data_IF_383376987904
#
_entry.id   IF_383376987904
#
_cell.length_a   1.000
_cell.length_b   1.000
_cell.length_c   1.000
_cell.angle_alpha   90.00
_cell.angle_beta   90.00
_cell.angle_gamma   90.00
#
_symmetry.space_group_name_H-M   'P 1'
#
loop_
_entity.id
_entity.type
_entity.pdbx_description
1 polymer ?
#
# COMPACT_ATOMS: atom_id res chain seq x y z
N UNK A 1 -12.67 8.63 -9.57
CA UNK A 1 -14.23 9.75 -9.40
C UNK A 1 -14.03 10.04 -8.09
N UNK A 2 -14.17 9.60 -7.24
CA UNK A 2 -14.49 9.77 -5.53
C UNK A 2 -13.11 10.70 -4.99
N UNK A 3 -11.73 10.52 -5.48
CA UNK A 3 -10.86 11.65 -5.08
C UNK A 3 -11.18 12.69 -6.18
N UNK A 4 -12.06 12.97 -7.48
CA UNK A 4 -11.71 14.08 -8.16
C UNK A 4 -12.98 15.09 -7.66
N UNK A 5 -14.05 14.20 -6.87
CA UNK A 5 -14.98 15.47 -6.86
C UNK A 5 -15.23 15.17 -5.30
N UNK A 6 -14.23 14.96 -4.24
CA UNK A 6 -14.52 14.97 -2.94
C UNK A 6 -15.09 16.27 -2.24
N UNK A 7 -14.38 17.43 -2.74
CA UNK A 7 -14.83 19.01 -2.52
C UNK A 7 -16.38 19.41 -2.78
N UNK A 8 -17.23 18.26 -4.08
CA UNK A 8 -18.71 18.92 -4.34
C UNK A 8 -19.51 17.63 -3.99
N UNK A 9 -19.10 16.73 -3.70
CA UNK A 9 -20.38 15.87 -3.13
C UNK A 9 -19.49 15.03 -2.09
N UNK A 10 -19.48 14.89 -0.71
CA UNK A 10 -19.29 13.76 -0.04
C UNK A 10 -20.24 12.82 0.36
N UNK A 11 -20.85 13.31 0.36
CA UNK A 11 -21.81 11.58 0.12
C UNK A 11 -21.28 10.44 -0.43
N UNK A 12 -20.33 10.56 -1.97
CA UNK A 12 -20.03 9.71 -2.62
C UNK A 12 -19.06 8.71 -2.35
N UNK A 13 -18.46 9.13 -1.31
CA UNK A 13 -17.85 8.42 0.15
C UNK A 13 -18.57 7.25 0.42
N UNK A 14 -19.45 7.27 1.42
CA UNK A 14 -20.68 6.41 1.57
C UNK A 14 -20.93 5.28 0.61
N UNK A 15 -21.21 5.92 -0.75
CA UNK A 15 -22.06 4.77 -1.78
C UNK A 15 -20.89 4.14 -2.14
N UNK A 16 -19.48 4.72 -2.00
CA UNK A 16 -18.37 4.13 -2.71
C UNK A 16 -18.47 2.83 -1.70
N UNK A 17 -18.19 2.91 -0.05
CA UNK A 17 -18.01 2.22 0.49
C UNK A 17 -19.18 1.12 0.63
N UNK A 18 -20.02 1.23 0.45
CA UNK A 18 -20.98 0.52 0.82
C UNK A 18 -20.92 -0.55 -0.84
N UNK A 19 -20.71 0.51 -2.02
CA UNK A 19 -20.68 -0.54 -3.43
C UNK A 19 -18.97 -1.32 -2.99
N UNK A 20 -18.30 -0.82 -2.48
CA UNK A 20 -16.61 -1.80 -2.51
C UNK A 20 -17.10 -2.67 -1.51
N UNK A 21 -18.29 -2.68 -0.68
CA UNK A 21 -18.22 -4.09 0.27
C UNK A 21 -18.82 -4.67 -0.21
N UNK A 22 -20.19 -4.68 -0.93
CA UNK A 22 -21.05 -5.42 -1.74
C UNK A 22 -19.91 -6.08 -3.42
N UNK A 23 -18.77 -5.23 -3.45
CA UNK A 23 -17.96 -6.07 -4.88
C UNK A 23 -17.06 -7.22 -4.10
N UNK A 24 -16.67 -6.86 -3.13
CA UNK A 24 -15.12 -7.98 -2.32
C UNK A 24 -16.37 -9.68 -2.57
N UNK A 25 -18.14 -9.43 -1.99
CA UNK A 25 -18.81 -10.38 -1.66
C UNK A 25 -19.05 -11.14 -3.40
N UNK A 26 -19.06 -9.88 -4.03
CA UNK A 26 -19.74 -10.54 -5.41
C UNK A 26 -18.54 -11.10 -5.92
N UNK A 27 -17.61 -10.88 -5.95
CA UNK A 27 -15.85 -11.25 -6.47
C UNK A 27 -15.81 -12.50 -6.10
N UNK A 28 -16.29 -12.59 -4.72
CA UNK A 28 -15.64 -14.01 -3.89
C UNK A 28 -16.73 -14.84 -4.43
N UNK A 29 -18.03 -14.76 -4.69
CA UNK A 29 -18.84 -15.79 -5.45
C UNK A 29 -18.93 -15.87 -6.85
N UNK A 30 -18.24 -14.65 -7.49
CA UNK A 30 -17.56 -15.08 -9.17
C UNK A 30 -16.44 -15.76 -8.79
N UNK A 31 -15.30 -15.60 -7.95
CA UNK A 31 -14.38 -16.48 -8.30
C UNK A 31 -14.67 -18.08 -7.73
N UNK A 32 -15.50 -18.21 -6.63
CA UNK A 32 -15.75 -19.17 -6.10
C UNK A 32 -16.85 -20.33 -7.41
N UNK A 33 -17.69 -19.60 -7.78
CA UNK A 33 -18.99 -20.46 -8.30
C UNK A 33 -19.00 -20.13 -9.88
N UNK A 34 -18.00 -18.99 -10.69
CA UNK A 34 -18.94 -18.66 -11.25
C UNK A 34 -17.08 -19.13 -12.41
N UNK A 35 -16.31 -19.14 -12.10
CA UNK A 35 -14.54 -19.14 -13.00
C UNK A 35 -14.11 -20.40 -12.51
N UNK A 36 -13.37 -21.14 -13.36
CA UNK A 36 -12.92 -22.46 -13.55
C UNK A 36 -11.57 -22.24 -12.65
N UNK A 37 -10.94 -22.48 -11.41
CA UNK A 37 -9.88 -22.39 -10.90
C UNK A 37 -8.96 -22.05 -11.68
N UNK A 38 -8.52 -20.67 -11.10
CA UNK A 38 -6.95 -20.11 -11.86
C UNK A 38 -5.68 -20.77 -11.03
N UNK A 39 -4.86 -21.03 -11.88
CA UNK A 39 -3.42 -21.42 -11.66
C UNK A 39 -2.93 -20.31 -10.63
N UNK A 40 -2.32 -20.50 -9.68
CA UNK A 40 -1.45 -19.48 -8.82
C UNK A 40 -0.35 -19.24 -9.34
N UNK A 41 -0.54 -17.63 -9.75
CA UNK A 41 0.38 -17.11 -9.85
C UNK A 41 0.91 -16.14 -8.75
N UNK A 42 2.55 -16.39 -8.11
CA UNK A 42 3.01 -15.55 -7.45
C UNK A 42 3.44 -14.31 -7.54
N UNK A 43 2.69 -12.86 -7.14
CA UNK A 43 2.85 -11.81 -7.42
C UNK A 43 3.52 -11.17 -5.95
N UNK A 44 4.60 -10.59 -6.19
CA UNK A 44 5.29 -9.85 -5.05
C UNK A 44 4.79 -8.63 -4.61
N UNK A 45 4.34 -7.61 -5.79
CA UNK A 45 3.99 -6.96 -5.45
C UNK A 45 2.45 -6.52 -6.46
N UNK A 46 1.20 -5.51 -6.05
CA UNK A 46 -0.05 -5.13 -7.16
C UNK A 46 0.68 -4.43 -8.07
N UNK A 47 2.23 -3.95 -8.37
CA UNK A 47 3.02 -3.57 -9.51
C UNK A 47 2.31 -2.13 -10.09
N UNK A 48 2.35 -2.11 -11.56
CA UNK A 48 2.39 -0.92 -12.26
C UNK A 48 1.32 0.25 -11.59
N UNK A 49 0.07 -0.46 -11.26
CA UNK A 49 -1.01 -0.16 -10.96
C UNK A 49 -0.76 1.20 -9.72
N UNK A 50 0.11 0.85 -8.84
CA UNK A 50 0.34 1.45 -7.67
C UNK A 50 0.59 2.84 -8.33
N UNK A 51 1.90 2.81 -9.41
CA UNK A 51 2.52 4.22 -10.03
C UNK A 51 1.06 5.08 -10.61
N UNK A 52 0.20 3.86 -11.22
CA UNK A 52 -0.83 4.56 -12.24
C UNK A 52 -1.73 5.40 -10.87
N UNK A 53 -1.89 4.82 -9.52
CA UNK A 53 -2.84 5.59 -8.68
C UNK A 53 -2.50 6.86 -8.02
N UNK A 54 -0.78 6.72 -8.18
CA UNK A 54 -0.22 7.98 -7.34
C UNK A 54 -0.22 9.04 -8.37
N UNK A 55 -0.20 8.82 -9.94
CA UNK A 55 -0.06 10.12 -10.97
C UNK A 55 -1.32 10.52 -10.82
N UNK A 56 -2.78 9.61 -10.46
CA UNK A 56 -4.39 9.83 -10.50
C UNK A 56 -4.15 10.45 -9.71
N UNK A 57 -3.81 10.31 -8.29
CA UNK A 57 -3.77 11.28 -6.90
C UNK A 57 -3.77 12.47 -7.22
N UNK A 58 -2.48 13.01 -8.08
CA UNK A 58 -1.70 13.93 -8.57
C UNK A 58 -2.59 15.24 -9.18
N UNK A 59 -3.08 14.64 -10.35
CA UNK A 59 -4.16 14.74 -11.34
C UNK A 59 -5.70 15.85 -10.54
N UNK A 60 -5.90 14.26 -9.70
CA UNK A 60 -7.07 14.56 -8.43
C UNK A 60 -6.82 16.32 -8.23
N UNK A 61 -5.69 16.24 -7.42
CA UNK A 61 -5.42 17.40 -6.61
C UNK A 61 -5.25 18.64 -7.49
N UNK A 62 -4.98 18.85 -8.73
CA UNK A 62 -5.30 19.83 -9.70
C UNK A 62 -5.88 20.37 -10.05
N UNK A 63 -7.03 19.07 -9.94
CA UNK A 63 -8.67 19.38 -10.15
C UNK A 63 -9.03 20.12 -8.73
N UNK A 64 -8.97 19.32 -7.99
CA UNK A 64 -9.56 20.28 -6.83
C UNK A 64 -9.29 21.51 -6.31
N UNK A 65 -8.09 21.73 -6.65
CA UNK A 65 -7.75 23.08 -6.79
C UNK A 65 -8.33 24.24 -7.83
N UNK A 66 -8.03 23.68 -9.32
CA UNK A 66 -8.87 24.43 -10.54
C UNK A 66 -10.44 24.72 -9.88
N UNK A 67 -10.93 23.66 -9.33
CA UNK A 67 -12.54 23.86 -8.50
C UNK A 67 -12.65 25.14 -7.88
N UNK A 68 -11.92 25.05 -6.89
CA UNK A 68 -11.45 25.99 -5.99
C UNK A 68 -11.61 27.29 -6.49
N UNK A 69 -10.50 27.28 -7.20
CA UNK A 69 -10.40 28.45 -8.16
C UNK A 69 -11.47 29.11 -8.86
N UNK A 70 -12.40 28.43 -9.71
CA UNK A 70 -13.43 28.76 -10.05
C UNK A 70 -14.06 29.27 -9.16
N UNK A 71 -14.93 28.55 -8.36
CA UNK A 71 -15.63 29.15 -6.90
C UNK A 71 -15.36 30.49 -5.91
N UNK A 72 -14.01 30.52 -6.10
CA UNK A 72 -13.79 31.64 -5.58
C UNK A 72 -13.50 32.75 -6.55
N UNK A 73 -13.31 32.75 -7.62
CA UNK A 73 -13.77 33.70 -8.66
C UNK A 73 -14.90 33.69 -9.54
N UNK A 74 -16.10 33.03 -9.30
CA UNK A 74 -17.54 33.44 -8.60
C UNK A 74 -18.39 34.32 -7.96
N UNK A 75 -17.24 34.28 -6.49
CA UNK A 75 -17.97 34.53 -5.26
C UNK A 75 -17.30 36.03 -5.39
N UNK A 76 -17.03 36.34 -6.14
CA UNK A 76 -16.73 38.04 -6.33
C UNK A 76 -16.16 39.21 -5.26
N UNK A 77 -16.03 38.27 -4.39
CA UNK A 77 -15.49 38.81 -2.94
C UNK A 77 -14.35 39.22 -2.47
N UNK A 78 -13.25 38.84 -3.42
CA UNK A 78 -11.95 38.79 -2.95
C UNK A 78 -11.02 39.46 -3.72
N UNK A 79 -9.94 40.19 -3.33
CA UNK A 79 -8.88 40.37 -4.43
C UNK A 79 -8.24 39.14 -4.71
N UNK A 80 -7.85 38.96 -5.92
CA UNK A 80 -7.28 37.58 -6.68
C UNK A 80 -5.67 37.58 -6.21
N UNK A 81 -5.03 38.75 -5.52
CA UNK A 81 -3.50 38.01 -5.20
C UNK A 81 -3.86 37.07 -3.73
N UNK A 82 -4.60 37.25 -3.15
CA UNK A 82 -3.98 36.37 -1.58
C UNK A 82 -5.00 34.88 -1.95
N UNK A 83 -5.98 35.03 -3.04
CA UNK A 83 -6.41 33.89 -2.92
C UNK A 83 -5.87 32.93 -3.98
N UNK A 84 -5.36 33.48 -4.94
CA UNK A 84 -4.43 32.57 -5.80
C UNK A 84 -3.29 32.03 -4.93
N UNK A 85 -2.28 33.06 -4.38
CA UNK A 85 -1.56 32.02 -3.27
C UNK A 85 -2.02 31.24 -2.00
N UNK A 86 -3.12 31.32 -1.68
CA UNK A 86 -3.37 30.40 -0.80
C UNK A 86 -4.29 29.23 -1.50
N UNK A 87 -4.00 29.00 -2.96
CA UNK A 87 -4.21 27.79 -3.56
C UNK A 87 -3.25 27.59 -4.02
N UNK A 88 -1.61 27.74 -4.05
CA UNK A 88 -0.37 27.39 -4.32
C UNK A 88 0.44 27.21 -3.38
N UNK A 89 0.48 27.67 -1.86
CA UNK A 89 0.36 27.52 -0.37
C UNK A 89 -0.34 26.16 -0.56
N UNK A 90 -1.45 25.52 -0.37
CA UNK A 90 -2.13 24.77 -0.28
C UNK A 90 -2.05 23.72 -1.29
N UNK A 91 -1.61 24.07 -2.62
CA UNK A 91 -0.48 22.85 -3.28
C UNK A 91 0.70 22.56 -2.91
N UNK A 92 1.54 23.47 -2.64
CA UNK A 92 2.84 23.39 -2.10
C UNK A 92 3.27 22.70 -0.86
N UNK A 93 1.64 22.43 0.04
CA UNK A 93 1.56 21.69 1.53
C UNK A 93 1.15 19.87 0.82
N UNK A 94 0.38 20.00 -0.08
CA UNK A 94 0.12 18.92 -0.90
C UNK A 94 1.39 17.61 -1.05
N UNK A 95 2.38 18.88 -1.94
CA UNK A 95 3.36 18.24 -2.48
C UNK A 95 4.35 18.43 -1.06
N UNK A 96 4.41 19.13 -0.14
CA UNK A 96 5.57 18.30 0.79
C UNK A 96 4.96 17.39 1.84
N UNK A 97 3.80 16.78 1.76
CA UNK A 97 3.11 15.61 1.82
C UNK A 97 3.91 14.41 1.73
N UNK A 98 3.99 14.68 0.21
CA UNK A 98 4.82 13.39 -0.69
C UNK A 98 5.67 13.40 0.27
N UNK A 99 6.84 13.82 0.11
CA UNK A 99 8.15 14.00 0.86
C UNK A 99 8.07 13.64 2.63
N UNK A 100 7.19 14.15 3.13
CA UNK A 100 6.93 13.66 4.46
C UNK A 100 6.61 12.02 4.56
N UNK A 101 5.43 11.76 3.81
CA UNK A 101 5.34 9.97 3.87
C UNK A 101 6.51 9.43 3.37
N UNK A 102 7.00 9.50 2.48
CA UNK A 102 8.18 9.02 2.27
C UNK A 102 9.75 8.66 3.49
N UNK A 103 9.50 9.69 4.17
CA UNK A 103 10.44 9.51 5.42
C UNK A 103 9.93 8.74 6.90
N UNK A 104 8.85 9.50 6.43
CA UNK A 104 8.00 8.36 7.97
C UNK A 104 8.00 7.08 7.85
N UNK A 105 7.25 6.85 6.93
CA UNK A 105 7.15 4.82 6.36
C UNK A 105 8.37 4.78 5.77
N UNK A 106 9.56 4.69 6.19
CA UNK A 106 10.67 3.45 6.16
C UNK A 106 9.31 2.16 5.33
N UNK A 107 9.19 1.88 4.16
CA UNK A 107 8.34 1.03 3.37
C UNK A 107 8.63 -0.63 3.63
N UNK A 108 9.86 -0.94 4.56
CA UNK A 108 9.62 -2.47 5.09
C UNK A 108 9.44 -2.27 6.99
N UNK A 109 8.66 -2.63 7.29
CA UNK A 109 7.57 -3.63 8.30
C UNK A 109 8.49 -4.02 8.17
N UNK A 110 9.57 -4.16 9.66
CA UNK A 110 10.85 -4.55 9.96
C UNK A 110 10.55 -6.07 9.96
N UNK A 111 9.55 -6.85 9.50
CA UNK A 111 9.37 -8.41 10.00
C UNK A 111 9.31 -8.90 8.91
N UNK A 112 9.33 -8.70 7.63
CA UNK A 112 10.07 -8.97 6.44
C UNK A 112 11.24 -9.79 6.37
N UNK A 113 12.24 -9.32 6.76
CA UNK A 113 13.35 -9.49 6.79
C UNK A 113 13.93 -10.70 7.46
N UNK A 114 12.87 -10.37 8.59
CA UNK A 114 12.98 -11.75 9.82
C UNK A 114 12.33 -13.06 9.54
N UNK A 115 11.20 -12.48 8.28
CA UNK A 115 10.74 -13.97 8.67
C UNK A 115 11.60 -14.87 7.78
N UNK A 116 12.00 -13.82 6.84
CA UNK A 116 12.84 -14.52 5.23
C UNK A 116 13.96 -15.59 5.85
N UNK A 117 15.01 -14.57 7.21
CA UNK A 117 15.50 -15.31 6.84
C UNK A 117 15.17 -16.08 8.42
N UNK A 118 14.40 -16.38 8.75
CA UNK A 118 14.03 -17.40 9.80
C UNK A 118 13.25 -18.58 8.94
N UNK A 119 12.94 -18.44 7.86
CA UNK A 119 12.07 -19.85 6.80
C UNK A 119 13.87 -20.31 6.08
N UNK A 120 14.59 -19.35 5.91
CA UNK A 120 15.52 -19.65 4.88
C UNK A 120 16.91 -20.60 6.01
N UNK A 121 16.98 -19.95 7.03
CA UNK A 121 17.55 -20.92 8.03
C UNK A 121 16.89 -22.33 8.62
N UNK A 122 15.24 -22.25 8.53
CA UNK A 122 14.88 -23.67 8.72
C UNK A 122 14.94 -24.44 7.67
N UNK A 123 14.74 -23.78 6.25
CA UNK A 123 15.37 -24.72 5.06
C UNK A 123 16.29 -25.47 5.01
N UNK A 124 17.21 -24.29 5.31
CA UNK A 124 18.80 -25.50 5.45
C UNK A 124 18.93 -26.08 6.08
N UNK A 125 18.20 -25.93 7.46
CA UNK A 125 18.52 -26.85 8.17
C UNK A 125 17.57 -28.75 8.24
N UNK A 126 16.74 -28.22 7.86
CA UNK A 126 15.57 -29.52 7.21
C UNK A 126 16.29 -30.01 6.03
N UNK A 127 16.83 -29.63 5.35
CA UNK A 127 17.87 -29.80 3.53
C UNK A 127 19.41 -30.73 4.30
N UNK A 128 20.10 -29.83 5.66
CA UNK A 128 21.14 -30.66 6.41
C UNK A 128 20.51 -31.96 7.06
N UNK A 129 19.34 -31.98 7.54
CA UNK A 129 18.99 -33.22 7.96
C UNK A 129 18.44 -34.09 7.30
N UNK A 130 17.88 -33.30 5.65
CA UNK A 130 17.83 -34.58 5.18
C UNK A 130 18.96 -35.33 4.38
N UNK A 131 19.93 -34.83 4.14
CA UNK A 131 21.30 -34.84 3.06
C UNK A 131 22.47 -35.68 3.95
N UNK A 132 22.30 -35.56 5.32
CA UNK A 132 23.28 -35.72 6.16
C UNK A 132 22.78 -36.04 7.48
N UNK A 133 21.89 -37.48 7.43
CA UNK A 133 21.37 -38.42 8.50
C UNK A 133 22.40 -38.46 9.54
N UNK A 134 23.54 -38.75 8.94
CA UNK A 134 24.83 -39.43 9.88
C UNK A 134 25.34 -38.35 10.94
N UNK A 135 25.29 -36.69 10.36
CA UNK A 135 26.25 -36.13 11.05
C UNK A 135 25.89 -35.29 12.41
N UNK A 136 24.22 -35.59 13.10
CA UNK A 136 23.65 -35.35 13.92
C UNK A 136 24.34 -36.04 15.33
N UNK A 137 24.70 -37.16 15.59
CA UNK A 137 25.33 -37.80 16.48
C UNK A 137 26.79 -37.17 16.78
N UNK A 138 27.24 -36.16 16.14
CA UNK A 138 28.89 -35.58 16.58
C UNK A 138 28.11 -34.61 16.95
N UNK A 139 27.18 -33.32 16.70
CA UNK A 139 26.83 -32.35 17.50
C UNK A 139 26.13 -32.46 19.31
N UNK A 140 25.89 -33.65 19.50
CA UNK A 140 25.38 -34.27 20.25
C UNK A 140 26.17 -34.53 21.63
N UNK A 141 27.43 -35.15 21.30
CA UNK A 141 28.44 -35.60 21.70
C UNK A 141 29.20 -34.48 22.72
N UNK A 142 29.32 -33.49 22.24
CA UNK A 142 30.04 -31.94 22.38
C UNK A 142 29.74 -31.59 23.28
N UNK A 143 28.53 -31.39 23.84
CA UNK A 143 27.78 -30.86 24.43
C UNK A 143 27.57 -31.26 25.94
N UNK A 144 27.99 -32.59 25.94
CA UNK A 144 28.04 -32.97 27.14
C UNK A 144 28.70 -33.13 28.13
N UNK A 145 30.38 -33.17 27.35
CA UNK A 145 31.47 -33.17 28.42
C UNK A 145 32.37 -32.02 28.83
N UNK A 146 30.96 -30.57 29.39
CA UNK A 146 32.00 -30.22 30.05
C UNK A 146 30.54 -29.16 31.03
N UNK A 147 30.59 -30.05 31.90
CA UNK A 147 30.40 -29.15 33.51
C UNK A 147 30.08 -30.37 34.32
N UNK A 148 30.44 -30.18 35.63
CA UNK A 148 31.79 -30.54 36.03
C UNK A 148 32.01 -31.70 36.40
#
# INVERSE_FOLDING_TARGET
MILMFACAFPPTFAFAAVNNLMEIRTDALKLLVILRRHVPRAAATVGVWLNIFQVFIYICKLCNCAILAWLYDEEGKWKIEPGLAAILIMEHVLLLTKFGFSHFFPEVIVLLPKSKCMFENTFKTLLVVRLFPYSYSFLYNVGTKHSP
#
